data_IF_966416985013
#
_entry.id   IF_966416985013
#
_cell.length_a   1.000
_cell.length_b   1.000
_cell.length_c   1.000
_cell.angle_alpha   90.00
_cell.angle_beta   90.00
_cell.angle_gamma   90.00
#
_symmetry.space_group_name_H-M   'P 1'
#
loop_
_entity.id
_entity.type
_entity.pdbx_description
1 polymer ?
#
# COMPACT_ATOMS: atom_id res chain seq x y z
N UNK A 1 1.36 26.05 -8.39
CA UNK A 1 1.64 25.09 -7.49
C UNK A 1 3.09 24.66 -7.53
N UNK A 2 3.69 24.65 -6.99
CA UNK A 2 5.38 24.63 -7.13
C UNK A 2 5.14 23.02 -7.30
N UNK A 3 6.05 21.94 -7.85
CA UNK A 3 5.49 20.65 -7.92
C UNK A 3 6.63 20.12 -7.22
N UNK A 4 6.58 19.02 -6.02
CA UNK A 4 7.59 18.31 -5.11
C UNK A 4 8.29 16.96 -5.80
N UNK A 5 9.16 16.37 -5.85
CA UNK A 5 9.41 15.60 -6.35
C UNK A 5 10.07 14.52 -5.33
N UNK A 6 9.48 13.73 -5.10
CA UNK A 6 10.61 12.38 -3.93
C UNK A 6 11.15 11.71 -4.94
N UNK A 7 12.32 11.51 -4.44
CA UNK A 7 13.01 10.61 -5.14
C UNK A 7 13.80 9.49 -4.42
N UNK A 8 13.90 8.31 -4.84
CA UNK A 8 13.59 7.31 -3.95
C UNK A 8 15.19 6.47 -4.24
N UNK A 9 16.59 5.91 -3.73
CA UNK A 9 17.44 5.68 -3.89
C UNK A 9 18.15 4.95 -2.72
N UNK A 10 18.04 3.43 -3.15
CA UNK A 10 18.53 2.61 -1.78
C UNK A 10 18.03 2.90 -0.78
N UNK A 11 17.80 3.24 0.16
CA UNK A 11 17.80 3.55 1.79
C UNK A 11 16.98 4.83 1.98
N UNK A 12 17.60 5.36 0.97
CA UNK A 12 17.00 7.27 1.25
C UNK A 12 15.81 7.50 0.66
N UNK A 13 15.23 8.97 0.61
CA UNK A 13 14.18 9.67 -0.22
C UNK A 13 14.94 10.82 -0.16
N UNK A 14 14.88 11.35 -1.18
CA UNK A 14 15.19 12.99 -1.07
C UNK A 14 13.78 13.73 -1.69
N UNK A 15 13.67 15.13 -1.47
CA UNK A 15 12.95 16.00 -1.75
C UNK A 15 14.41 16.82 -2.99
N UNK A 16 13.14 16.93 -4.27
CA UNK A 16 14.07 17.76 -5.72
C UNK A 16 13.10 18.53 -5.64
N UNK A 17 13.99 19.86 -5.52
CA UNK A 17 13.30 21.30 -5.61
C UNK A 17 14.09 21.93 -6.55
N UNK A 18 12.86 22.61 -7.92
CA UNK A 18 13.88 23.04 -8.84
C UNK A 18 13.73 24.26 -8.86
N UNK A 19 15.28 25.60 -8.62
CA UNK A 19 15.61 26.75 -8.44
C UNK A 19 16.48 27.18 -9.66
N UNK A 20 15.79 27.66 -10.77
CA UNK A 20 16.59 28.85 -11.70
C UNK A 20 17.54 27.82 -12.67
N UNK A 21 17.10 26.64 -12.98
CA UNK A 21 18.24 25.79 -14.24
C UNK A 21 19.23 24.56 -13.19
N UNK A 22 18.78 24.68 -11.78
CA UNK A 22 19.60 24.11 -11.05
C UNK A 22 18.35 23.34 -9.36
N UNK A 23 18.76 21.70 -9.78
CA UNK A 23 18.24 20.98 -8.97
C UNK A 23 18.55 20.79 -7.54
N UNK A 24 18.39 21.02 -6.30
CA UNK A 24 18.69 20.81 -5.39
C UNK A 24 17.87 19.70 -4.88
N UNK A 25 18.84 18.73 -3.68
CA UNK A 25 18.44 17.40 -3.65
C UNK A 25 18.38 17.67 -1.90
N UNK A 26 17.47 17.31 -0.97
CA UNK A 26 17.56 17.52 0.13
C UNK A 26 16.83 16.22 1.10
N UNK A 27 17.61 15.29 1.74
CA UNK A 27 16.96 14.12 2.43
C UNK A 27 15.74 14.27 3.16
N UNK A 28 14.58 13.38 3.15
CA UNK A 28 13.25 12.98 3.77
C UNK A 28 13.70 12.22 4.57
N UNK A 29 14.18 12.22 5.99
CA UNK A 29 14.02 11.43 7.08
C UNK A 29 12.59 9.92 7.42
N UNK A 30 11.94 11.13 7.51
CA UNK A 30 10.76 10.15 7.63
C UNK A 30 10.00 8.95 6.50
N UNK A 31 10.72 8.96 5.25
CA UNK A 31 10.88 8.38 4.17
C UNK A 31 11.93 7.31 3.82
N UNK A 32 12.66 7.24 5.00
CA UNK A 32 13.70 5.82 5.10
C UNK A 32 13.53 4.88 4.80
N UNK A 33 14.10 3.88 4.33
CA UNK A 33 13.48 2.41 3.94
C UNK A 33 13.98 1.39 3.49
N UNK A 34 14.45 0.43 4.19
CA UNK A 34 15.20 -0.86 3.26
C UNK A 34 14.46 -1.34 2.25
N UNK A 35 13.13 -1.35 2.31
CA UNK A 35 12.34 -2.25 1.58
C UNK A 35 13.05 -2.13 0.03
N UNK A 36 13.53 -3.22 -0.66
CA UNK A 36 13.60 -3.10 -2.17
C UNK A 36 12.55 -2.91 -3.08
N UNK A 37 11.45 -3.68 -2.54
CA UNK A 37 10.43 -3.04 -3.50
C UNK A 37 9.37 -2.03 -3.53
N UNK A 38 9.14 -1.02 -4.48
CA UNK A 38 8.56 -0.09 -5.33
C UNK A 38 6.91 -0.23 -4.46
N UNK A 39 6.67 -1.02 -4.73
CA UNK A 39 4.85 -1.74 -3.57
C UNK A 39 5.14 -1.12 -2.34
N UNK A 40 5.70 -1.65 -1.78
CA UNK A 40 6.05 -1.77 -0.50
C UNK A 40 6.04 -0.19 0.25
N UNK A 41 6.72 0.62 -0.23
CA UNK A 41 7.39 2.21 -0.68
C UNK A 41 6.67 2.84 -0.85
N UNK A 42 5.30 2.58 -1.95
CA UNK A 42 4.12 3.86 -2.21
C UNK A 42 3.33 3.59 -0.79
N UNK A 43 3.19 2.76 -0.10
CA UNK A 43 2.70 2.81 0.62
C UNK A 43 2.95 4.18 2.19
N UNK A 44 4.56 3.73 2.14
CA UNK A 44 5.04 4.84 3.56
C UNK A 44 4.71 6.09 2.61
N UNK A 45 4.92 6.82 1.57
CA UNK A 45 4.83 7.25 1.03
C UNK A 45 3.25 8.29 0.99
N UNK A 46 2.10 7.18 0.77
CA UNK A 46 1.03 7.75 1.47
C UNK A 46 0.67 7.76 2.51
N UNK A 47 1.21 7.29 3.40
CA UNK A 47 1.23 7.73 4.67
C UNK A 47 2.12 9.09 5.03
N UNK A 48 2.92 9.37 4.52
CA UNK A 48 3.86 10.28 4.88
C UNK A 48 2.88 11.71 4.14
N UNK A 49 2.64 11.29 3.13
CA UNK A 49 1.52 12.71 2.09
C UNK A 49 -0.13 12.62 2.96
N UNK A 50 -0.15 11.89 3.47
CA UNK A 50 -1.43 11.92 4.42
C UNK A 50 -1.61 12.90 5.79
N UNK A 51 -0.35 12.95 5.96
CA UNK A 51 -0.05 13.50 7.69
C UNK A 51 0.68 14.87 6.99
N UNK A 52 0.64 14.90 5.71
CA UNK A 52 1.05 17.02 5.37
C UNK A 52 -0.16 17.83 5.71
N UNK A 53 0.09 19.11 6.17
CA UNK A 53 -0.99 19.40 6.16
C UNK A 53 -1.70 20.25 4.85
N UNK A 54 -1.23 20.58 4.28
CA UNK A 54 -1.29 20.99 2.33
C UNK A 54 -2.22 20.11 1.74
N UNK A 55 -2.16 18.48 2.26
CA UNK A 55 -2.71 17.47 1.26
C UNK A 55 -4.20 17.33 2.20
N UNK A 56 -4.81 17.47 0.85
CA UNK A 56 -6.58 17.14 0.55
C UNK A 56 -6.91 15.71 0.33
N UNK A 57 -6.03 15.00 -0.47
CA UNK A 57 -6.54 13.60 -1.01
C UNK A 57 -4.68 12.80 -1.09
N UNK A 58 -4.91 11.77 -1.06
CA UNK A 58 -3.45 10.63 -2.04
C UNK A 58 -4.12 10.10 -3.12
N UNK A 59 -3.55 10.26 -4.08
CA UNK A 59 -4.29 9.50 -5.40
C UNK A 59 -2.72 8.86 -5.52
N UNK A 60 -2.60 7.16 -5.97
CA UNK A 60 -1.71 6.48 -6.31
C UNK A 60 -2.11 5.63 -7.68
N UNK A 61 -1.30 6.23 -8.44
CA UNK A 61 -1.25 5.55 -10.01
C UNK A 61 -0.63 4.61 -10.50
N UNK A 62 -1.32 3.17 -10.34
CA UNK A 62 -0.39 2.24 -10.77
C UNK A 62 -1.50 1.25 -11.41
N UNK A 63 -0.43 0.10 -12.65
CA UNK A 63 -1.45 -0.62 -12.87
C UNK A 63 -1.60 -2.14 -12.23
N UNK A 64 -0.54 -1.98 -11.58
CA UNK A 64 -0.51 -3.13 -10.15
C UNK A 64 -1.57 -3.72 -9.53
N UNK A 65 -2.00 -4.89 -9.52
CA UNK A 65 -2.89 -5.13 -8.55
C UNK A 65 -2.70 -5.63 -7.06
N UNK A 66 -0.95 -5.67 -7.11
CA UNK A 66 -0.58 -5.94 -5.50
C UNK A 66 -0.65 -4.48 -4.84
N UNK A 67 -0.47 -3.64 -5.32
CA UNK A 67 -0.36 -2.14 -5.05
C UNK A 67 -1.72 -1.52 -4.83
N UNK A 68 -2.81 -2.36 -5.57
CA UNK A 68 -3.67 -1.93 -4.76
C UNK A 68 -4.50 -2.61 -3.52
N UNK A 69 -4.12 -3.86 -3.61
CA UNK A 69 -3.92 -4.62 -2.20
C UNK A 69 -3.73 -4.25 -1.15
N UNK A 70 -2.52 -3.79 -1.53
CA UNK A 70 -1.47 -3.25 0.21
C UNK A 70 -2.27 -1.93 0.54
N UNK A 71 -3.10 -1.05 -0.53
CA UNK A 71 -3.43 0.68 -0.29
C UNK A 71 -4.83 0.12 0.32
N UNK A 72 -5.52 -0.97 -0.12
CA UNK A 72 -6.50 -1.81 0.76
C UNK A 72 -6.41 -1.80 1.82
N UNK A 73 -5.59 -2.78 2.44
CA UNK A 73 -4.96 -3.24 3.83
C UNK A 73 -4.27 -2.43 4.52
N UNK A 74 -4.10 -1.06 4.10
CA UNK A 74 -2.99 -0.15 5.04
C UNK A 74 -4.16 1.35 4.62
N UNK A 75 -5.25 0.98 4.09
CA UNK A 75 -6.12 2.26 4.24
C UNK A 75 -6.41 3.21 5.38
N UNK A 76 -6.88 2.43 6.71
CA UNK A 76 -7.05 2.92 8.10
C UNK A 76 -6.01 3.46 8.82
N UNK A 77 -4.36 3.57 7.66
CA UNK A 77 -3.45 4.11 8.33
C UNK A 77 -3.08 5.34 7.57
N UNK A 78 -4.21 6.03 6.26
CA UNK A 78 -4.26 6.80 5.46
C UNK A 78 -4.87 7.57 5.72
N UNK A 79 -4.51 8.79 6.49
CA UNK A 79 -5.86 9.80 7.33
C UNK A 79 -6.67 10.57 6.47
N UNK A 80 -6.21 10.88 4.74
CA UNK A 80 -6.73 11.41 3.59
C UNK A 80 -7.48 10.62 3.03
N UNK A 81 -8.72 11.09 2.48
CA UNK A 81 -9.52 10.32 1.35
C UNK A 81 -7.93 9.87 0.31
N UNK A 82 -8.11 7.86 -0.21
CA UNK A 82 -7.30 7.55 -0.55
C UNK A 82 -7.72 7.21 -1.94
N UNK A 83 -7.23 7.26 -3.22
CA UNK A 83 -7.85 6.91 -4.60
C UNK A 83 -6.59 6.30 -5.32
N UNK A 84 -7.48 5.05 -5.85
CA UNK A 84 -6.32 3.92 -6.62
C UNK A 84 -6.59 4.35 -8.39
N UNK A 85 -5.69 4.95 -9.25
CA UNK A 85 -5.99 5.24 -10.36
C UNK A 85 -5.29 4.30 -11.01
N UNK A 86 -6.09 3.53 -11.61
CA UNK A 86 -5.53 2.22 -12.82
C UNK A 86 -5.53 2.28 -13.58
N UNK A 87 -4.80 2.43 -14.70
CA UNK A 87 -4.91 3.07 -16.18
C UNK A 87 -3.45 2.37 -16.86
N UNK A 88 -4.11 2.09 -18.38
CA UNK A 88 -3.00 1.61 -18.79
C UNK A 88 -3.64 2.27 -20.46
N UNK A 89 -3.65 3.64 -21.07
CA UNK A 89 -4.18 4.31 -22.21
C UNK A 89 -5.88 4.82 -22.14
N UNK A 90 -6.71 4.66 -22.75
CA UNK A 90 -8.03 5.75 -22.76
C UNK A 90 -8.98 4.94 -21.62
N UNK A 91 -8.76 4.20 -21.04
CA UNK A 91 -9.24 3.43 -20.28
C UNK A 91 -9.08 3.54 -18.34
N UNK A 92 -9.12 5.03 -18.31
CA UNK A 92 -9.08 5.40 -16.90
C UNK A 92 -10.12 5.26 -16.35
N UNK A 93 -9.84 4.22 -15.02
CA UNK A 93 -10.71 3.75 -13.60
C UNK A 93 -9.77 4.80 -12.39
N UNK A 94 -10.17 5.28 -12.13
CA UNK A 94 -10.33 5.41 -10.35
C UNK A 94 -10.87 4.89 -9.35
N UNK A 95 -10.89 4.27 -8.25
CA UNK A 95 -11.65 3.80 -7.42
C UNK A 95 -10.81 4.20 -5.80
N UNK A 96 -12.12 4.80 -5.00
CA UNK A 96 -12.20 5.18 -3.67
C UNK A 96 -11.51 3.66 -3.05
N UNK A 97 -10.69 4.13 -2.49
CA UNK A 97 -9.98 3.29 -1.38
C UNK A 97 -10.83 3.28 -0.35
N UNK A 98 -10.66 4.35 0.26
CA UNK A 98 -11.58 4.52 1.69
C UNK A 98 -12.42 4.27 1.73
N UNK A 99 -13.74 4.59 0.06
CA UNK A 99 -15.00 4.11 0.75
C UNK A 99 -15.24 2.77 0.42
N UNK A 100 -14.33 2.23 -0.39
CA UNK A 100 -14.48 0.32 -0.47
C UNK A 100 -13.70 -0.22 0.42
N UNK A 101 -12.68 0.20 1.44
CA UNK A 101 -12.25 -0.25 2.64
C UNK A 101 -13.29 -0.36 3.69
N UNK A 102 -14.56 0.73 4.12
CA UNK A 102 -15.34 1.06 4.57
C UNK A 102 -16.62 -0.22 4.31
N UNK A 103 -16.64 -0.80 2.90
CA UNK A 103 -17.78 -1.65 2.88
C UNK A 103 -17.16 -3.27 3.12
N UNK A 104 -15.46 -3.16 3.89
CA UNK A 104 -15.15 -4.50 4.55
C UNK A 104 -14.68 -4.94 5.00
N UNK A 105 -14.82 -5.67 6.30
CA UNK A 105 -14.20 -5.66 7.57
C UNK A 105 -12.88 -6.27 7.07
N UNK A 106 -11.82 -5.44 7.95
CA UNK A 106 -10.80 -5.51 8.44
C UNK A 106 -9.90 -7.02 8.00
N UNK A 107 -10.65 -7.96 8.68
CA UNK A 107 -10.20 -9.12 9.09
C UNK A 107 -10.21 -9.30 7.06
N UNK A 108 -11.16 -9.41 6.38
CA UNK A 108 -11.29 -9.82 5.09
C UNK A 108 -9.85 -9.37 3.97
N UNK A 109 -10.22 -7.94 4.83
CA UNK A 109 -8.85 -6.88 3.78
C UNK A 109 -7.77 -7.46 4.09
N UNK A 110 -7.52 -7.96 5.42
CA UNK A 110 -6.15 -8.40 5.60
C UNK A 110 -5.94 -10.01 5.30
N UNK A 111 -6.91 -10.56 5.13
CA UNK A 111 -7.20 -12.07 4.26
C UNK A 111 -6.81 -11.89 3.10
N UNK A 112 -7.34 -11.20 2.43
CA UNK A 112 -7.32 -10.68 0.96
C UNK A 112 -5.47 -10.81 0.39
N UNK A 113 -4.83 -9.89 0.95
CA UNK A 113 -3.79 -9.73 0.84
C UNK A 113 -2.77 -10.53 1.59
N UNK A 114 -3.28 -11.62 2.49
CA UNK A 114 -2.43 -13.21 2.97
C UNK A 114 -2.59 -13.75 1.93
N UNK A 115 -3.78 -13.72 1.36
CA UNK A 115 -3.89 -14.71 0.35
C UNK A 115 -3.24 -14.44 -1.10
N UNK A 116 -3.08 -13.55 -1.37
CA UNK A 116 -2.15 -12.53 -2.90
C UNK A 116 -1.29 -14.05 -2.89
N UNK A 117 -0.54 -13.38 -1.74
CA UNK A 117 0.80 -14.40 -2.26
C UNK A 117 0.54 -15.59 -2.73
N UNK A 118 -0.61 -16.30 -2.62
CA UNK A 118 -0.78 -17.69 -2.83
C UNK A 118 -1.44 -17.67 -4.13
N UNK A 119 -1.99 -16.86 -4.61
CA UNK A 119 -2.64 -17.08 -6.08
C UNK A 119 -1.97 -16.56 -7.31
N UNK A 120 -0.71 -16.60 -6.90
CA UNK A 120 0.77 -16.27 -8.47
C UNK A 120 1.04 -14.54 -8.54
N UNK A 121 1.28 -14.42 -7.91
CA UNK A 121 1.94 -12.78 -8.33
C UNK A 121 3.63 -13.21 -8.26
N UNK A 122 3.89 -12.32 -9.84
CA UNK A 122 5.47 -12.09 -10.02
C UNK A 122 5.51 -13.11 -10.53
N UNK A 123 5.69 -14.56 -9.88
CA UNK A 123 6.55 -15.45 -10.64
C UNK A 123 6.20 -16.76 -9.40
N UNK A 124 5.40 -16.79 -8.27
CA UNK A 124 5.41 -18.10 -7.31
C UNK A 124 4.17 -18.81 -7.48
N UNK A 125 4.66 -20.70 -7.69
CA UNK A 125 3.74 -21.14 -7.94
C UNK A 125 1.85 -21.04 -6.84
N UNK A 126 0.99 -21.32 -7.81
CA UNK A 126 -0.47 -20.73 -7.29
C UNK A 126 -1.00 -22.28 -6.45
N UNK A 127 -1.82 -22.26 -5.93
CA UNK A 127 -2.66 -22.80 -5.67
C UNK A 127 -3.55 -23.82 -6.83
N UNK A 128 -3.11 -25.59 -7.43
CA UNK A 128 -3.92 -25.99 -8.40
C UNK A 128 -5.11 -25.75 -8.64
N UNK A 129 -5.34 -25.26 -9.82
CA UNK A 129 -6.86 -25.03 -10.56
C UNK A 129 -7.53 -24.19 -10.07
N UNK A 130 -6.69 -23.15 -8.89
CA UNK A 130 -7.09 -22.13 -8.38
C UNK A 130 -6.75 -20.81 -8.87
N UNK A 131 -7.59 -19.78 -9.89
CA UNK A 131 -7.61 -18.38 -10.03
C UNK A 131 -7.67 -17.52 -9.32
N UNK A 132 -6.99 -16.14 -9.04
CA UNK A 132 -7.20 -15.02 -7.88
C UNK A 132 -8.66 -14.86 -7.41
N UNK A 133 -10.07 -14.89 -8.86
CA UNK A 133 -11.00 -14.92 -8.40
C UNK A 133 -11.57 -16.10 -7.52
N UNK A 134 -11.02 -16.91 -8.26
CA UNK A 134 -11.94 -18.53 -7.46
C UNK A 134 -11.20 -18.09 -5.75
N UNK A 135 -9.93 -17.95 -5.64
CA UNK A 135 -9.76 -17.99 -4.39
C UNK A 135 -10.10 -17.13 -3.36
N UNK A 136 -10.73 -15.55 -4.12
CA UNK A 136 -11.16 -14.66 -3.64
C UNK A 136 -12.72 -15.09 -3.22
N UNK A 137 -13.44 -15.45 -3.73
CA UNK A 137 -14.93 -15.81 -3.51
C UNK A 137 -14.82 -17.10 -3.05
N UNK A 138 -13.70 -17.84 -2.53
CA UNK A 138 -13.81 -19.02 -2.00
C UNK A 138 -13.49 -18.87 -0.15
N UNK A 139 -12.26 -17.47 -0.33
CA UNK A 139 -12.23 -16.39 0.87
C UNK A 139 -13.38 -15.64 1.71
N UNK A 140 -13.98 -15.17 1.02
CA UNK A 140 -15.03 -13.88 1.21
C UNK A 140 -16.61 -14.99 1.55
N UNK A 141 -16.31 -16.17 1.62
CA UNK A 141 -17.63 -17.45 2.07
C UNK A 141 -16.79 -18.24 3.14
N UNK A 142 -15.99 -17.74 3.73
CA UNK A 142 -15.80 -18.68 4.33
C UNK A 142 -14.56 -18.20 5.54
N UNK A 143 -15.03 -17.79 6.66
CA UNK A 143 -14.93 -17.39 7.93
C UNK A 143 -12.85 -17.87 8.59
N UNK A 144 -12.91 -19.33 8.13
CA UNK A 144 -11.40 -20.08 8.50
C UNK A 144 -10.49 -19.50 7.95
N UNK A 145 -10.71 -19.43 6.49
CA UNK A 145 -9.98 -18.97 5.29
C UNK A 145 -9.79 -17.85 5.94
N UNK A 146 -10.40 -16.80 5.90
CA UNK A 146 -10.66 -15.28 6.31
C UNK A 146 -9.15 -15.31 7.60
N UNK A 147 -9.83 -15.90 8.84
CA UNK A 147 -8.60 -16.32 9.91
C UNK A 147 -7.44 -16.87 9.60
N UNK A 148 -7.34 -17.68 8.70
CA UNK A 148 -5.52 -18.52 8.26
C UNK A 148 -5.33 -17.32 7.37
N UNK A 149 -5.29 -16.84 6.68
CA UNK A 149 -4.80 -15.90 5.62
C UNK A 149 -4.47 -14.44 6.54
N UNK A 150 -5.14 -13.89 7.21
CA UNK A 150 -5.37 -12.78 8.06
C UNK A 150 -4.16 -13.15 8.85
N UNK A 151 -3.83 -14.21 9.97
CA UNK A 151 -2.58 -14.93 10.57
C UNK A 151 -1.33 -14.68 9.69
N UNK A 152 -1.39 -15.48 8.75
CA UNK A 152 -0.44 -15.55 7.65
C UNK A 152 -0.37 -14.21 7.32
N UNK A 153 -0.83 -13.05 7.46
CA UNK A 153 -0.24 -11.93 6.48
C UNK A 153 0.59 -11.19 8.19
N UNK A 154 -0.37 -11.39 9.37
CA UNK A 154 0.75 -10.52 10.42
C UNK A 154 1.73 -11.66 10.44
N UNK A 155 1.61 -12.53 10.60
CA UNK A 155 3.02 -13.30 10.93
C UNK A 155 3.86 -13.06 9.58
N UNK A 156 3.86 -13.00 8.97
CA UNK A 156 5.26 -12.25 7.47
C UNK A 156 5.39 -10.57 8.53
N UNK A 157 4.56 -9.84 8.71
CA UNK A 157 4.67 -8.49 9.15
C UNK A 157 5.27 -8.39 10.04
N UNK A 158 5.20 -9.53 11.01
CA UNK A 158 6.00 -9.83 12.76
C UNK A 158 7.70 -10.38 12.45
N UNK A 159 7.94 -10.54 10.80
CA UNK A 159 9.05 -11.43 10.69
C UNK A 159 9.89 -10.31 10.48
N UNK A 160 9.17 -8.67 9.78
CA UNK A 160 9.75 -7.57 9.45
C UNK A 160 10.15 -6.67 10.29
N UNK A 161 10.76 -6.45 11.25
CA UNK A 161 10.79 -5.45 12.50
C UNK A 161 10.37 -4.24 11.99
N UNK A 162 10.31 -3.69 10.71
CA UNK A 162 10.27 -2.20 9.57
C UNK A 162 8.87 -1.62 10.06
N UNK A 163 7.79 -2.51 9.68
CA UNK A 163 6.21 -2.46 10.09
C UNK A 163 5.91 -2.43 11.23
N UNK A 164 7.07 -2.29 12.47
CA UNK A 164 6.13 -1.72 14.07
C UNK A 164 6.44 -0.67 14.65
N UNK A 165 7.37 -0.13 13.44
CA UNK A 165 7.76 1.75 13.49
C UNK A 165 6.66 2.10 13.30
N UNK A 166 6.05 1.74 12.37
CA UNK A 166 4.44 2.21 11.91
C UNK A 166 3.32 2.04 12.37
N UNK A 167 3.41 0.78 13.36
CA UNK A 167 2.25 0.49 14.15
C UNK A 167 1.71 1.71 15.68
N UNK A 168 3.69 2.02 16.12
CA UNK A 168 3.92 2.75 16.59
C UNK A 168 3.23 4.39 17.05
N UNK A 169 3.65 5.35 15.42
CA UNK A 169 2.94 6.00 15.08
C UNK A 169 1.19 6.11 14.70
N UNK A 170 0.82 4.83 14.80
CA UNK A 170 -0.93 5.18 14.41
C UNK A 170 -1.66 4.55 16.07
N UNK A 171 -1.00 4.30 17.34
CA UNK A 171 -1.98 4.52 18.20
C UNK A 171 -1.78 5.69 18.83
N UNK A 172 -2.72 6.53 19.82
CA UNK A 172 -2.40 7.47 20.38
C UNK A 172 -2.18 6.52 21.43
N UNK A 173 -1.18 7.34 22.20
CA UNK A 173 -0.41 6.63 23.73
C UNK A 173 -1.75 7.17 24.21
N UNK A 174 -2.75 6.11 25.29
CA UNK A 174 -3.34 6.76 26.19
C UNK A 174 -2.63 7.13 27.28
#
# INVERSE_FOLDING_TARGET
MDKELFFVNEELCELLTGNQGSVNSTPVPDLYSSHEEADSRIILHCMYASQQPTTERVIVRSPNSGVFLLLLSFSDAISKPLIFDTSSGNNRRQLNITDLAATMPKLLRDAIIGSHGFTGCDSTSCFAGKGKLKALKMLQGDQDHQDTFSRIWHIRNHLRPRYASYRDLCLPTI
#
